data_IF_469714657054
#
_entry.id   IF_469714657054
#
_cell.length_a   1.000
_cell.length_b   1.000
_cell.length_c   1.000
_cell.angle_alpha   90.00
_cell.angle_beta   90.00
_cell.angle_gamma   90.00
#
_symmetry.space_group_name_H-M   'P 1'
#
loop_
_entity.id
_entity.type
_entity.pdbx_description
1 polymer ?
#
# COMPACT_ATOMS: atom_id res chain seq x y z
N UNK A 1 -17.11 -5.34 -0.92
CA UNK A 1 -16.55 -6.79 -0.82
C UNK A 1 -17.53 -7.79 -1.51
N UNK A 2 -16.88 -8.95 -1.98
CA UNK A 2 -17.69 -10.45 -2.41
C UNK A 2 -16.72 -11.61 -1.66
N UNK A 3 -17.98 -12.42 -0.73
CA UNK A 3 -16.73 -13.30 -0.54
C UNK A 3 -17.20 -14.71 -1.58
N UNK A 4 -17.13 -15.85 -1.54
CA UNK A 4 -17.57 -17.04 -2.19
C UNK A 4 -17.06 -18.04 -1.14
N UNK A 5 -17.51 -18.27 -0.69
CA UNK A 5 -16.95 -19.97 0.68
C UNK A 5 -17.16 -21.12 -0.28
N UNK A 6 -16.11 -21.67 -0.57
CA UNK A 6 -15.78 -22.82 -1.19
C UNK A 6 -14.95 -23.80 -0.24
N UNK A 7 -16.22 -24.46 -0.12
CA UNK A 7 -16.55 -25.32 0.60
C UNK A 7 -15.77 -26.62 -0.07
N UNK A 8 -15.03 -27.49 0.97
CA UNK A 8 -13.56 -28.37 0.46
C UNK A 8 -13.46 -29.22 1.62
N UNK A 9 -12.20 -30.34 1.46
CA UNK A 9 -12.07 -30.85 2.15
C UNK A 9 -10.80 -30.94 1.89
N UNK A 10 -9.65 -31.07 3.33
CA UNK A 10 -7.83 -31.23 2.64
C UNK A 10 -7.55 -33.10 3.02
N UNK A 11 -7.26 -33.42 1.91
CA UNK A 11 -6.58 -34.77 1.53
C UNK A 11 -5.94 -35.88 2.85
N UNK A 12 -4.49 -34.85 3.12
CA UNK A 12 -3.51 -34.69 3.80
C UNK A 12 -3.68 -34.09 5.03
N UNK A 13 -2.94 -34.36 5.61
CA UNK A 13 -2.38 -33.22 7.60
C UNK A 13 -2.64 -31.97 6.66
N UNK A 14 -1.93 -30.77 7.73
CA UNK A 14 -1.80 -29.57 7.63
C UNK A 14 -0.76 -29.59 6.53
N UNK A 15 0.27 -30.35 6.93
CA UNK A 15 1.59 -30.48 5.64
C UNK A 15 1.32 -32.27 5.26
N UNK A 16 2.01 -32.31 3.96
CA UNK A 16 1.76 -34.15 4.02
C UNK A 16 2.36 -35.10 4.57
N UNK A 17 3.62 -34.34 5.35
CA UNK A 17 4.03 -35.59 6.53
C UNK A 17 3.17 -35.75 7.94
N UNK A 18 2.48 -35.26 8.56
CA UNK A 18 1.35 -34.95 9.70
C UNK A 18 -0.05 -35.86 9.48
N UNK A 19 0.25 -36.43 10.36
CA UNK A 19 -0.85 -37.62 10.43
C UNK A 19 -2.06 -36.91 11.88
N UNK A 20 -2.97 -36.71 10.85
CA UNK A 20 -4.44 -35.93 10.78
C UNK A 20 -5.54 -37.22 11.74
N UNK A 21 -5.69 -38.60 11.49
CA UNK A 21 -6.54 -38.98 12.27
C UNK A 21 -6.47 -38.68 13.67
N UNK A 22 -5.39 -38.52 14.23
CA UNK A 22 -4.90 -38.26 15.55
C UNK A 22 -5.91 -37.26 16.23
N UNK A 23 -6.31 -35.84 15.56
CA UNK A 23 -6.90 -35.72 16.25
C UNK A 23 -8.55 -35.11 15.14
N UNK A 24 -8.70 -35.75 13.98
CA UNK A 24 -10.28 -35.75 13.38
C UNK A 24 -10.19 -37.17 12.76
N UNK A 25 -10.34 -37.92 13.66
CA UNK A 25 -9.95 -39.32 13.02
C UNK A 25 -11.85 -39.78 12.28
N UNK A 26 -12.84 -38.85 12.61
CA UNK A 26 -13.81 -39.08 11.99
C UNK A 26 -14.28 -38.30 10.79
N UNK A 27 -13.27 -37.30 10.46
CA UNK A 27 -13.79 -36.32 9.35
C UNK A 27 -12.39 -37.44 8.13
N UNK A 28 -11.62 -37.67 8.56
CA UNK A 28 -10.64 -38.55 7.82
C UNK A 28 -11.51 -39.76 7.39
N UNK A 29 -11.54 -40.83 8.40
CA UNK A 29 -12.54 -41.96 7.39
C UNK A 29 -13.66 -41.32 6.31
N UNK A 30 -14.46 -40.61 6.62
CA UNK A 30 -14.93 -40.34 5.03
C UNK A 30 -14.20 -39.51 3.93
N UNK A 31 -13.00 -38.95 4.64
CA UNK A 31 -12.59 -38.09 3.12
C UNK A 31 -11.45 -39.16 2.38
N UNK A 32 -11.07 -40.02 3.27
CA UNK A 32 -10.48 -41.22 3.12
C UNK A 32 -11.29 -42.29 2.47
N UNK A 33 -13.23 -42.39 2.62
CA UNK A 33 -13.72 -42.94 1.27
C UNK A 33 -14.08 -42.28 0.50
N UNK A 34 -13.83 -40.99 0.25
CA UNK A 34 -14.17 -39.71 -0.76
C UNK A 34 -13.52 -40.28 -2.08
N UNK A 35 -13.82 -40.51 -3.42
CA UNK A 35 -13.23 -40.97 -4.50
C UNK A 35 -12.20 -39.76 -4.96
N UNK A 36 -12.94 -38.11 -4.40
CA UNK A 36 -12.12 -37.11 -4.97
C UNK A 36 -12.79 -36.11 -5.95
N UNK A 37 -12.42 -35.23 -5.78
CA UNK A 37 -13.20 -34.02 -7.22
C UNK A 37 -13.17 -34.58 -8.38
N UNK A 38 -11.54 -34.98 -9.10
CA UNK A 38 -11.42 -35.40 -10.49
C UNK A 38 -12.11 -36.27 -10.39
N UNK A 39 -12.22 -37.49 -9.97
CA UNK A 39 -13.15 -38.64 -9.88
C UNK A 39 -14.74 -38.57 -10.04
N UNK A 40 -14.69 -37.89 -9.32
CA UNK A 40 -16.20 -37.41 -9.40
C UNK A 40 -17.23 -36.74 -9.90
N UNK A 41 -16.09 -35.33 -11.32
CA UNK A 41 -16.25 -34.85 -12.34
C UNK A 41 -16.50 -35.40 -13.48
N UNK A 42 -15.34 -36.51 -12.96
CA UNK A 42 -15.62 -37.65 -14.56
C UNK A 42 -16.34 -38.36 -14.67
N UNK A 43 -16.44 -39.17 -13.59
CA UNK A 43 -17.75 -40.19 -13.53
C UNK A 43 -18.82 -39.06 -14.12
N UNK A 44 -19.05 -38.32 -13.77
CA UNK A 44 -20.53 -36.98 -14.22
C UNK A 44 -20.27 -36.82 -15.80
N UNK A 45 -19.37 -36.36 -16.19
CA UNK A 45 -19.07 -36.18 -17.59
C UNK A 45 -19.44 -37.80 -18.14
N UNK A 46 -18.68 -38.92 -17.71
CA UNK A 46 -18.66 -40.01 -18.66
C UNK A 46 -20.23 -40.17 -18.56
N UNK A 47 -20.95 -40.17 -17.73
CA UNK A 47 -23.06 -40.90 -17.63
C UNK A 47 -22.95 -39.02 -18.59
N UNK A 48 -22.48 -38.39 -18.90
CA UNK A 48 -23.61 -37.16 -19.59
C UNK A 48 -22.80 -37.62 -21.34
N UNK A 49 -22.01 -38.52 -21.34
CA UNK A 49 -21.58 -38.53 -22.51
C UNK A 49 -20.29 -37.94 -23.54
N UNK A 50 -19.88 -36.96 -22.79
CA UNK A 50 -18.57 -35.84 -22.75
C UNK A 50 -17.47 -36.41 -22.82
N UNK A 51 -16.98 -37.52 -22.06
CA UNK A 51 -15.33 -37.79 -21.33
C UNK A 51 -15.90 -39.48 -21.09
N UNK A 52 -14.84 -40.35 -22.23
CA UNK A 52 -14.29 -41.41 -21.57
C UNK A 52 -13.48 -41.43 -20.90
N UNK A 53 -13.95 -42.84 -19.58
CA UNK A 53 -12.72 -43.25 -18.86
C UNK A 53 -11.23 -42.90 -19.60
N UNK A 54 -11.15 -43.48 -20.83
CA UNK A 54 -9.72 -44.10 -21.64
C UNK A 54 -8.95 -42.16 -21.91
N UNK A 55 -10.29 -41.44 -22.35
CA UNK A 55 -10.05 -39.89 -22.07
C UNK A 55 -9.13 -39.34 -20.73
N UNK A 56 -10.38 -39.47 -19.88
CA UNK A 56 -9.18 -39.35 -18.79
C UNK A 56 -8.55 -39.65 -18.26
N UNK A 57 -7.70 -41.01 -18.61
CA UNK A 57 -6.28 -41.76 -18.16
C UNK A 57 -5.61 -41.17 -19.03
N UNK A 58 -5.79 -41.16 -20.09
CA UNK A 58 -4.80 -40.53 -21.02
C UNK A 58 -4.16 -38.93 -21.20
N UNK A 59 -5.44 -38.00 -20.58
CA UNK A 59 -5.24 -36.63 -20.00
C UNK A 59 -4.48 -36.49 -18.99
N UNK A 60 -4.76 -37.11 -17.89
CA UNK A 60 -3.55 -37.56 -16.68
C UNK A 60 -2.40 -38.09 -16.98
N UNK A 61 -2.29 -39.10 -17.96
CA UNK A 61 -1.12 -39.67 -18.23
C UNK A 61 -0.08 -38.64 -18.68
N UNK A 62 -0.54 -37.77 -19.94
CA UNK A 62 -0.21 -36.80 -21.05
C UNK A 62 0.11 -35.60 -19.63
N UNK A 63 -0.12 -35.40 -18.61
CA UNK A 63 0.05 -34.14 -17.61
C UNK A 63 1.21 -34.75 -16.71
N UNK A 64 1.51 -35.97 -16.10
CA UNK A 64 2.03 -36.56 -15.87
C UNK A 64 3.73 -36.85 -16.76
N UNK A 65 3.78 -36.73 -17.88
CA UNK A 65 4.84 -36.81 -19.07
C UNK A 65 5.56 -35.36 -19.16
N UNK A 66 4.98 -34.88 -18.89
CA UNK A 66 4.98 -33.26 -19.19
C UNK A 66 5.65 -32.69 -17.50
N UNK A 67 4.83 -32.98 -16.60
CA UNK A 67 6.04 -32.60 -15.49
C UNK A 67 6.84 -33.40 -15.07
N UNK A 68 7.07 -34.95 -15.99
CA UNK A 68 8.75 -35.47 -15.89
C UNK A 68 9.76 -34.93 -16.51
N UNK A 69 9.32 -34.25 -17.73
CA UNK A 69 9.74 -33.55 -18.96
C UNK A 69 10.21 -32.26 -18.45
N UNK A 70 9.22 -31.65 -17.39
CA UNK A 70 9.65 -30.29 -17.23
C UNK A 70 11.42 -30.51 -16.14
N UNK A 71 10.66 -31.55 -15.41
CA UNK A 71 11.94 -32.01 -14.12
C UNK A 71 13.64 -32.30 -14.58
N UNK A 72 13.44 -32.48 -15.90
CA UNK A 72 14.30 -33.07 -16.92
C UNK A 72 15.28 -31.68 -17.31
N UNK A 73 14.27 -30.63 -17.52
CA UNK A 73 15.30 -29.32 -18.34
C UNK A 73 16.03 -28.34 -17.09
N UNK A 74 17.12 -28.10 -17.62
CA UNK A 74 17.43 -27.27 -16.60
C UNK A 74 16.98 -26.01 -16.53
N UNK A 75 16.67 -25.56 -15.24
CA UNK A 75 16.00 -24.31 -14.61
C UNK A 75 16.83 -22.93 -15.33
N UNK A 76 15.84 -22.60 -16.76
CA UNK A 76 16.04 -21.50 -17.37
C UNK A 76 15.66 -20.18 -16.41
N UNK A 77 16.11 -19.03 -16.35
CA UNK A 77 15.73 -18.39 -15.88
C UNK A 77 14.87 -17.82 -16.43
N UNK A 78 13.58 -17.58 -15.55
CA UNK A 78 11.90 -16.42 -16.07
C UNK A 78 12.56 -15.23 -16.43
N UNK A 79 12.39 -14.78 -17.57
CA UNK A 79 12.18 -14.03 -18.07
C UNK A 79 11.09 -13.05 -17.30
N UNK A 80 11.79 -11.92 -16.65
CA UNK A 80 10.41 -11.19 -15.56
C UNK A 80 8.69 -11.14 -16.45
N UNK A 81 8.18 -11.70 -16.19
CA UNK A 81 7.13 -11.68 -16.37
C UNK A 81 6.42 -9.92 -16.09
N UNK A 82 6.85 -9.07 -16.61
CA UNK A 82 6.69 -8.12 -16.54
C UNK A 82 4.70 -7.70 -17.07
N UNK A 83 3.63 -7.65 -15.93
CA UNK A 83 2.45 -7.65 -15.86
C UNK A 83 2.20 -6.30 -16.49
N UNK A 84 0.78 -5.40 -16.86
CA UNK A 84 0.22 -4.38 -16.92
C UNK A 84 0.35 -3.75 -15.53
N UNK A 85 -0.08 -4.24 -14.67
CA UNK A 85 -0.40 -4.25 -13.21
C UNK A 85 0.68 -3.77 -12.41
N UNK A 86 1.86 -4.34 -13.26
CA UNK A 86 2.82 -4.39 -12.10
C UNK A 86 3.63 -2.86 -11.84
N UNK A 87 3.76 -3.20 -10.52
CA UNK A 87 4.88 -1.41 -9.82
C UNK A 87 5.56 -1.09 -11.25
N UNK A 88 5.95 -0.23 -11.31
CA UNK A 88 6.93 0.34 -12.64
C UNK A 88 8.46 0.94 -12.54
N UNK A 89 8.81 0.19 -11.78
CA UNK A 89 10.48 0.61 -11.00
C UNK A 89 11.60 1.39 -11.84
N UNK A 90 10.88 0.55 -13.22
CA UNK A 90 12.03 1.81 -14.29
C UNK A 90 12.88 2.84 -14.20
N UNK A 91 14.04 2.99 -14.52
CA UNK A 91 14.74 3.47 -14.51
C UNK A 91 15.03 4.88 -12.51
N UNK A 92 14.86 3.43 -11.90
CA UNK A 92 15.44 3.98 -10.61
C UNK A 92 16.09 3.25 -10.32
N UNK A 93 17.20 3.51 -9.52
CA UNK A 93 18.30 2.39 -8.97
C UNK A 93 18.39 2.42 -7.56
N UNK A 94 19.23 1.30 -6.87
CA UNK A 94 19.35 0.56 -5.73
C UNK A 94 20.64 1.00 -4.94
N UNK A 95 21.02 2.44 -5.26
CA UNK A 95 22.39 2.51 -4.95
C UNK A 95 22.46 2.01 -3.25
N UNK A 96 23.96 1.94 -2.67
CA UNK A 96 23.92 2.31 -1.36
C UNK A 96 23.45 3.32 -0.61
N UNK A 97 22.88 2.86 0.76
CA UNK A 97 22.03 3.52 1.66
C UNK A 97 22.23 5.15 2.19
N UNK A 98 23.92 4.94 1.96
CA UNK A 98 24.84 6.33 2.57
C UNK A 98 25.13 6.79 0.96
N UNK A 99 25.08 6.62 -0.36
CA UNK A 99 25.10 7.63 -1.29
C UNK A 99 25.00 8.81 -1.17
N UNK A 100 26.07 9.87 -1.51
CA UNK A 100 25.14 11.42 -1.32
C UNK A 100 23.97 11.44 -2.55
N UNK A 101 23.16 12.15 -2.16
CA UNK A 101 22.17 12.53 -2.56
C UNK A 101 21.79 14.25 -2.20
N UNK A 102 21.50 15.23 -3.40
CA UNK A 102 21.29 16.47 -3.31
C UNK A 102 20.28 17.12 -3.20
N UNK A 103 19.70 17.54 -2.23
CA UNK A 103 18.21 17.85 -1.84
C UNK A 103 18.28 19.14 -1.73
N UNK A 104 19.27 19.70 -1.57
CA UNK A 104 19.59 21.53 -1.57
C UNK A 104 18.62 22.25 -2.50
N UNK A 105 17.83 22.81 -1.97
CA UNK A 105 17.08 23.93 -2.55
C UNK A 105 17.75 25.25 -2.41
N UNK A 106 17.00 26.22 -3.74
CA UNK A 106 17.73 27.74 -2.99
C UNK A 106 16.47 28.33 -2.49
N UNK A 107 17.09 29.56 -1.64
CA UNK A 107 15.90 30.11 -0.16
C UNK A 107 14.71 30.41 -1.19
N UNK A 108 15.11 31.23 -2.22
CA UNK A 108 14.23 31.74 -2.94
C UNK A 108 13.07 30.71 -3.18
N UNK A 109 13.15 29.36 -3.95
CA UNK A 109 12.28 28.59 -3.81
C UNK A 109 11.61 27.88 -2.58
N UNK A 110 12.42 28.10 -1.60
CA UNK A 110 11.75 27.82 -0.36
C UNK A 110 10.65 28.61 0.09
N UNK A 111 10.88 29.97 0.26
CA UNK A 111 10.30 30.99 0.63
C UNK A 111 9.16 31.22 -0.42
N UNK A 112 9.08 31.27 -1.53
CA UNK A 112 7.87 30.87 -2.69
C UNK A 112 6.89 29.67 -1.90
N UNK A 113 7.53 28.58 -1.87
CA UNK A 113 6.43 27.39 -1.23
C UNK A 113 6.31 28.15 0.21
N UNK A 114 6.83 28.57 0.93
CA UNK A 114 5.93 29.07 2.04
C UNK A 114 5.42 29.80 2.25
N UNK A 115 5.31 31.03 1.35
CA UNK A 115 4.05 31.73 1.08
C UNK A 115 2.91 31.03 0.64
N UNK A 116 3.05 30.35 -0.47
CA UNK A 116 1.58 29.23 -1.11
C UNK A 116 1.02 28.51 0.13
N UNK A 117 1.88 27.80 1.03
CA UNK A 117 1.44 26.63 2.00
C UNK A 117 0.91 27.58 3.16
N UNK A 118 0.91 28.93 3.30
CA UNK A 118 0.64 29.79 4.26
C UNK A 118 -0.36 30.92 4.20
N UNK A 119 -0.89 31.16 2.38
CA UNK A 119 -1.79 31.93 2.04
C UNK A 119 -3.06 31.33 1.42
N UNK A 120 -4.09 31.07 2.64
CA UNK A 120 -5.43 30.13 2.37
C UNK A 120 -6.11 31.36 1.22
N UNK A 121 -7.25 30.96 0.23
CA UNK A 121 -8.09 31.61 -0.56
C UNK A 121 -9.29 32.60 0.35
N UNK A 122 -9.55 33.97 -0.51
CA UNK A 122 -9.92 34.79 0.41
C UNK A 122 -11.18 33.94 0.84
N UNK A 123 -11.91 33.06 0.09
CA UNK A 123 -13.47 32.46 0.38
C UNK A 123 -13.13 31.21 2.02
N UNK A 124 -11.52 30.90 2.21
CA UNK A 124 -11.80 29.84 3.15
C UNK A 124 -11.36 30.64 4.67
N UNK A 125 -12.50 30.42 5.43
CA UNK A 125 -13.00 30.52 6.57
C UNK A 125 -11.83 29.92 7.83
N UNK A 126 -10.88 29.94 8.18
CA UNK A 126 -10.26 29.08 9.08
C UNK A 126 -10.49 29.57 10.61
N UNK A 127 -10.34 28.95 11.93
CA UNK A 127 -9.89 28.95 13.30
C UNK A 127 -9.22 30.27 13.36
N UNK A 128 -9.35 30.89 14.34
CA UNK A 128 -7.76 31.76 14.50
C UNK A 128 -6.59 31.24 14.84
N UNK A 129 -7.16 29.87 15.43
CA UNK A 129 -5.26 29.22 16.31
C UNK A 129 -4.77 28.92 14.39
N UNK A 130 -5.56 28.15 13.77
CA UNK A 130 -4.52 28.28 12.26
C UNK A 130 -4.47 29.74 11.43
N UNK A 131 -5.15 30.24 11.82
CA UNK A 131 -4.56 31.90 10.94
C UNK A 131 -3.17 32.47 11.87
N UNK A 132 -3.26 31.97 13.37
CA UNK A 132 -1.47 32.56 13.85
C UNK A 132 -0.27 31.69 13.60
N UNK A 133 -1.26 30.51 13.11
CA UNK A 133 -0.08 29.62 12.72
C UNK A 133 0.71 29.41 11.15
N UNK A 134 -0.28 30.42 10.19
CA UNK A 134 0.34 30.48 9.33
C UNK A 134 0.78 31.72 9.49
N UNK A 135 0.31 32.80 10.11
CA UNK A 135 0.99 34.17 10.17
C UNK A 135 2.23 33.81 10.55
N UNK A 136 2.74 33.10 11.17
CA UNK A 136 4.12 32.51 11.85
C UNK A 136 4.60 31.61 10.85
N UNK A 137 4.03 30.58 9.84
CA UNK A 137 5.13 30.51 8.93
C UNK A 137 5.06 31.30 7.27
N UNK A 138 4.31 32.31 7.70
CA UNK A 138 5.20 33.31 6.76
C UNK A 138 5.90 34.40 7.34
N UNK A 139 6.13 34.96 8.55
CA UNK A 139 7.43 35.17 9.09
C UNK A 139 8.21 34.12 8.76
N UNK A 140 8.40 33.15 8.90
CA UNK A 140 9.87 31.84 8.44
C UNK A 140 9.63 31.89 6.96
N UNK A 141 8.72 32.21 6.25
CA UNK A 141 9.19 31.93 4.68
C UNK A 141 9.79 33.35 4.47
N UNK A 142 9.16 34.61 5.17
CA UNK A 142 9.93 35.66 4.88
C UNK A 142 11.55 35.35 5.34
N UNK A 143 11.63 34.46 6.40
CA UNK A 143 12.58 34.85 7.12
C UNK A 143 13.59 35.91 8.14
N UNK A 144 11.84 35.89 8.84
CA UNK A 144 11.69 36.97 10.04
C UNK A 144 11.62 36.01 11.19
N UNK A 145 11.73 34.93 11.27
CA UNK A 145 11.79 33.59 12.14
C UNK A 145 12.59 32.09 11.23
N UNK A 146 13.13 31.65 12.63
CA UNK A 146 13.44 30.35 12.51
C UNK A 146 12.37 29.61 11.70
N UNK A 147 12.61 28.30 10.24
CA UNK A 147 11.81 26.76 10.29
C UNK A 147 11.78 26.77 11.21
N UNK A 148 10.46 25.96 12.29
CA UNK A 148 10.28 24.74 13.13
C UNK A 148 10.04 23.98 12.24
N UNK A 149 9.97 22.60 12.96
CA UNK A 149 9.69 21.19 12.26
C UNK A 149 8.66 20.96 11.15
N UNK A 150 7.04 21.51 11.68
CA UNK A 150 5.90 21.82 10.92
C UNK A 150 6.33 22.36 9.71
N UNK A 151 6.94 23.38 9.73
CA UNK A 151 7.01 24.05 8.38
C UNK A 151 8.38 23.54 7.31
N UNK A 152 9.39 22.71 7.90
CA UNK A 152 10.19 22.45 7.00
C UNK A 152 9.85 21.46 6.53
N UNK A 153 8.89 20.45 7.30
CA UNK A 153 8.33 19.15 6.75
C UNK A 153 6.83 19.66 5.57
N UNK A 154 6.41 20.58 5.64
CA UNK A 154 5.71 21.27 4.52
C UNK A 154 6.43 21.66 3.39
N UNK A 155 7.30 22.20 3.49
CA UNK A 155 8.37 22.55 2.54
C UNK A 155 9.05 21.78 1.84
N UNK A 156 8.97 20.38 2.48
CA UNK A 156 9.78 19.15 1.68
C UNK A 156 8.73 18.75 0.88
N UNK A 157 7.53 18.78 1.31
CA UNK A 157 6.49 17.85 0.92
C UNK A 157 6.15 19.03 -0.48
N UNK A 158 6.14 20.34 -0.35
CA UNK A 158 5.88 20.94 -1.41
C UNK A 158 6.67 21.06 -2.61
N UNK A 159 8.35 20.83 -2.42
CA UNK A 159 9.55 20.70 -3.06
C UNK A 159 9.34 19.06 -4.03
N UNK A 160 8.82 18.18 -3.63
CA UNK A 160 8.45 16.65 -4.42
C UNK A 160 7.36 16.72 -4.88
N UNK A 161 6.23 17.67 -4.36
CA UNK A 161 4.78 17.44 -5.23
C UNK A 161 5.41 18.78 -7.08
N UNK A 162 6.20 19.61 -6.73
CA UNK A 162 6.49 20.23 -7.35
C UNK A 162 7.06 19.64 -8.51
N UNK A 163 8.31 18.44 -7.94
CA UNK A 163 9.28 17.48 -8.29
C UNK A 163 8.17 16.82 -9.66
N UNK A 164 7.39 17.07 -8.94
CA UNK A 164 6.68 15.43 -9.80
C UNK A 164 6.50 14.05 -9.15
N UNK A 165 6.99 14.02 -7.85
CA UNK A 165 6.97 13.17 -6.90
C UNK A 165 5.55 13.26 -5.85
N UNK A 166 4.81 12.16 -5.97
CA UNK A 166 3.47 12.09 -5.40
C UNK A 166 3.63 12.05 -3.87
N UNK A 167 2.88 12.41 -3.29
CA UNK A 167 3.55 12.30 -1.71
C UNK A 167 2.06 11.45 -1.01
N UNK A 168 2.04 10.81 -0.43
CA UNK A 168 1.07 10.27 0.41
C UNK A 168 1.17 10.02 2.14
N UNK A 169 0.46 10.49 2.86
CA UNK A 169 0.35 10.70 4.18
C UNK A 169 -0.91 9.88 5.25
N UNK A 170 -0.46 8.61 5.75
CA UNK A 170 -2.23 8.23 6.37
C UNK A 170 -1.79 8.11 7.42
N UNK A 171 -2.34 8.42 8.81
CA UNK A 171 -2.12 8.20 9.87
C UNK A 171 -3.60 8.81 11.04
N UNK A 172 -3.35 8.25 12.03
CA UNK A 172 -4.87 8.67 12.59
C UNK A 172 -4.29 10.78 13.22
N UNK A 173 -5.45 11.52 12.77
CA UNK A 173 -5.16 12.53 12.93
C UNK A 173 -3.82 13.24 12.03
N UNK A 174 -3.60 12.40 11.44
CA UNK A 174 -2.32 13.19 10.52
C UNK A 174 -2.47 14.40 9.38
N UNK A 175 -3.59 14.86 9.00
CA UNK A 175 -4.03 15.72 8.67
C UNK A 175 -3.76 17.33 9.19
N UNK A 176 -4.18 17.26 11.00
CA UNK A 176 -3.88 18.32 12.23
C UNK A 176 -2.52 18.18 12.60
N UNK A 177 -2.34 16.34 12.49
CA UNK A 177 -1.05 16.21 13.24
C UNK A 177 -1.50 15.93 14.66
N UNK A 178 -1.10 15.13 15.38
CA UNK A 178 -1.20 14.53 17.25
C UNK A 178 -1.27 16.15 17.83
N UNK A 179 0.29 16.51 17.42
CA UNK A 179 0.57 17.70 17.97
C UNK A 179 0.00 18.84 17.58
N UNK A 180 -1.08 19.16 16.79
CA UNK A 180 -1.20 20.42 16.32
C UNK A 180 -0.05 21.08 15.44
N UNK A 181 0.60 20.59 14.86
CA UNK A 181 1.98 20.96 14.20
C UNK A 181 1.82 21.13 12.50
N UNK A 182 1.17 20.33 12.06
CA UNK A 182 1.22 20.05 10.57
C UNK A 182 -0.10 21.25 10.30
N UNK A 183 -1.45 20.68 9.99
CA UNK A 183 -2.42 21.35 9.40
C UNK A 183 -2.38 21.69 8.00
N UNK A 184 -1.86 20.14 7.53
CA UNK A 184 -2.12 20.48 6.22
C UNK A 184 -3.40 19.83 5.61
N UNK A 185 -4.14 20.08 6.50
CA UNK A 185 -5.55 19.86 6.04
C UNK A 185 -6.39 21.26 6.85
N UNK A 186 -6.94 22.28 5.99
CA UNK A 186 -7.41 23.05 6.90
C UNK A 186 -8.79 23.16 6.81
N UNK A 187 -10.03 23.33 8.05
CA UNK A 187 -11.04 22.72 7.66
C UNK A 187 -11.95 24.22 7.39
N UNK A 188 -13.16 24.27 6.91
CA UNK A 188 -13.95 25.77 7.12
C UNK A 188 -14.52 25.62 7.96
N UNK A 189 -14.97 26.53 8.75
CA UNK A 189 -15.47 26.75 10.20
C UNK A 189 -16.68 26.94 10.26
N UNK A 190 -17.32 27.11 8.80
CA UNK A 190 -18.88 27.87 8.71
C UNK A 190 -19.67 26.63 7.16
N UNK A 191 -18.82 25.57 6.93
CA UNK A 191 -18.99 24.86 6.14
C UNK A 191 -18.38 23.49 5.59
N UNK A 192 -19.17 22.11 5.31
CA UNK A 192 -18.08 21.04 5.65
C UNK A 192 -17.54 20.94 3.92
N UNK A 193 -16.25 22.00 3.72
CA UNK A 193 -15.49 21.89 2.75
C UNK A 193 -14.15 22.06 3.20
N UNK A 194 -13.10 21.42 2.66
CA UNK A 194 -11.46 21.34 3.66
C UNK A 194 -10.65 21.74 1.71
N UNK A 195 -9.48 22.65 3.01
CA UNK A 195 -8.83 23.49 1.56
C UNK A 195 -7.02 22.51 2.33
N UNK A 196 -6.40 22.05 1.36
CA UNK A 196 -5.15 21.13 1.69
C UNK A 196 -3.88 22.51 0.55
N UNK A 197 -3.37 23.05 1.01
CA UNK A 197 -2.68 23.83 0.83
C UNK A 197 -1.55 23.04 -0.45
N UNK A 198 -0.58 22.09 -0.29
CA UNK A 198 0.09 21.50 -0.61
C UNK A 198 -0.51 20.94 -2.33
N UNK A 199 -1.86 20.98 -2.64
CA UNK A 199 -2.35 20.03 -3.62
C UNK A 199 -2.34 21.33 -4.85
N UNK A 200 -1.98 22.71 -4.35
CA UNK A 200 -2.08 24.05 -4.84
C UNK A 200 -0.86 24.81 -4.98
N UNK A 201 0.23 23.96 -4.93
CA UNK A 201 1.74 24.33 -5.30
C UNK A 201 1.89 24.84 -6.69
N UNK A 202 1.53 24.41 -7.50
CA UNK A 202 1.79 24.94 -8.97
C UNK A 202 0.47 23.59 -10.11
N UNK A 203 0.38 24.13 -11.08
CA UNK A 203 -0.21 23.88 -12.11
C UNK A 203 0.42 22.35 -12.55
N UNK A 204 -0.29 21.51 -12.91
CA UNK A 204 0.29 20.09 -13.05
C UNK A 204 1.29 19.61 -12.24
N UNK A 205 1.37 20.10 -10.93
CA UNK A 205 2.46 18.98 -9.84
C UNK A 205 1.91 17.83 -9.58
N UNK A 206 2.75 16.94 -8.72
CA UNK A 206 2.33 15.41 -8.46
C UNK A 206 1.22 15.64 -7.11
N UNK A 207 0.32 14.38 -7.07
CA UNK A 207 -0.64 14.29 -6.14
C UNK A 207 -0.15 14.90 -4.59
N UNK A 208 -0.70 15.16 -3.80
CA UNK A 208 -0.33 15.56 -2.64
C UNK A 208 -1.81 14.85 -1.88
N UNK A 209 -1.93 13.64 -1.30
CA UNK A 209 -2.74 13.17 -0.56
C UNK A 209 -2.63 12.94 0.88
N UNK A 210 -3.69 13.49 2.02
CA UNK A 210 -3.57 12.99 3.30
C UNK A 210 -4.37 12.26 3.77
N UNK A 211 -4.60 11.38 4.63
CA UNK A 211 -5.65 10.58 5.08
C UNK A 211 -5.74 10.30 6.83
N UNK A 212 -6.59 10.97 7.31
CA UNK A 212 -6.96 10.47 8.70
C UNK A 212 -7.63 9.29 8.78
N UNK A 213 -6.65 8.42 9.00
CA UNK A 213 -7.02 6.83 9.03
C UNK A 213 -8.06 6.62 10.74
N UNK A 214 -8.56 5.13 10.01
CA UNK A 214 -9.51 4.15 10.77
C UNK A 214 -8.69 4.56 12.10
N UNK A 215 -9.08 3.81 13.36
CA UNK A 215 -8.02 3.21 14.62
C UNK A 215 -7.77 2.02 14.38
N UNK A 216 -6.71 1.95 13.33
CA UNK A 216 -5.93 0.64 13.42
C UNK A 216 -5.04 0.92 12.52
N UNK A 217 -4.31 -0.25 13.40
CA UNK A 217 -2.44 0.15 12.94
C UNK A 217 -2.16 -0.86 11.93
N UNK A 218 -2.40 -2.33 12.40
CA UNK A 218 -1.80 -3.35 11.62
C UNK A 218 -2.44 -3.35 10.13
N UNK A 219 -3.35 -2.83 9.96
CA UNK A 219 -4.09 -3.48 8.75
C UNK A 219 -3.54 -1.96 7.37
N UNK A 220 -3.39 -0.40 8.03
CA UNK A 220 -3.10 0.35 7.52
C UNK A 220 -1.59 0.44 7.36
N UNK A 221 -0.68 0.05 8.00
CA UNK A 221 0.04 -0.51 7.89
C UNK A 221 0.74 -1.31 6.54
N UNK A 222 0.05 -2.21 6.64
CA UNK A 222 0.11 -3.37 5.83
C UNK A 222 -0.65 -2.89 4.29
N UNK A 223 -1.42 -1.99 4.45
CA UNK A 223 -1.98 -1.12 2.89
C UNK A 223 -1.01 -0.50 2.71
N UNK A 224 -0.23 0.26 3.31
CA UNK A 224 0.46 1.37 3.03
C UNK A 224 2.09 1.13 2.70
N UNK A 225 2.42 0.01 3.32
CA UNK A 225 3.75 -1.00 2.78
C UNK A 225 3.14 -1.63 1.45
N UNK A 226 2.23 -2.08 1.08
CA UNK A 226 1.35 -2.58 -0.45
C UNK A 226 1.50 -1.39 -1.38
N UNK A 227 0.95 -0.18 -1.12
CA UNK A 227 1.13 0.73 -1.76
C UNK A 227 2.38 1.30 -2.12
N UNK A 228 3.63 1.93 -1.22
CA UNK A 228 5.07 2.11 -1.23
C UNK A 228 5.51 0.89 -2.27
N UNK A 229 5.33 -0.20 -2.62
CA UNK A 229 6.03 -1.19 -3.41
C UNK A 229 5.01 -1.13 -4.64
N UNK A 230 3.98 -0.62 -4.32
CA UNK A 230 3.40 -0.43 -5.94
C UNK A 230 3.62 1.18 -6.68
N UNK A 231 3.92 2.01 -5.74
CA UNK A 231 3.90 3.24 -6.50
C UNK A 231 5.16 3.72 -6.13
N UNK A 232 5.88 3.77 -7.01
CA UNK A 232 7.70 4.49 -6.89
C UNK A 232 8.10 5.93 -7.21
N UNK A 233 7.27 6.30 -7.71
CA UNK A 233 7.22 7.58 -7.72
C UNK A 233 6.52 8.50 -6.31
N UNK A 234 6.00 7.87 -5.75
CA UNK A 234 5.21 8.36 -4.06
C UNK A 234 5.98 8.12 -3.17
N UNK A 235 6.33 9.69 -2.73
CA UNK A 235 6.49 9.14 -0.77
C UNK A 235 5.60 8.64 -0.20
N UNK A 236 5.36 7.83 0.77
CA UNK A 236 4.45 6.86 1.14
C UNK A 236 4.86 7.40 2.58
N UNK A 237 4.17 7.70 3.61
CA UNK A 237 4.63 7.78 5.19
C UNK A 237 3.34 7.39 6.05
N UNK A 238 3.28 6.28 6.45
CA UNK A 238 2.87 5.60 7.69
C UNK A 238 3.28 6.74 9.27
N UNK A 239 2.02 7.38 9.99
CA UNK A 239 1.95 8.27 11.35
C UNK A 239 1.37 7.32 11.95
N UNK A 240 2.35 6.57 13.13
CA UNK A 240 1.58 6.34 14.67
C UNK A 240 1.33 7.29 15.31
N UNK A 241 -0.24 7.80 15.88
CA UNK A 241 -0.31 8.87 16.91
C UNK A 241 0.67 8.86 17.79
N UNK A 242 1.55 7.39 18.57
CA UNK A 242 2.77 7.83 18.98
C UNK A 242 3.06 6.74 18.40
N UNK A 243 4.68 6.55 18.75
CA UNK A 243 5.07 5.34 18.21
C UNK A 243 5.22 4.30 19.14
N UNK A 244 4.63 4.36 19.94
CA UNK A 244 4.08 3.19 21.27
C UNK A 244 3.25 1.98 20.23
N UNK A 245 2.64 2.69 19.57
CA UNK A 245 1.21 1.56 19.33
C UNK A 245 1.57 1.31 18.02
N UNK A 246 2.73 1.36 17.34
CA UNK A 246 3.21 0.69 16.23
C UNK A 246 3.11 -0.86 16.38
N UNK A 247 4.61 -1.07 18.10
CA UNK A 247 3.56 -2.44 18.07
C UNK A 247 2.44 -3.74 17.54
N UNK A 248 0.97 -2.61 17.40
CA UNK A 248 0.42 -2.93 16.76
C UNK A 248 -0.25 -3.52 15.84
N UNK A 249 1.22 -3.19 14.85
CA UNK A 249 1.48 -3.58 13.44
C UNK A 249 2.62 -4.28 13.57
N UNK A 250 3.02 -5.41 14.80
CA UNK A 250 4.33 -5.97 14.31
C UNK A 250 4.26 -6.61 13.11
N UNK A 251 3.69 -7.41 12.86
CA UNK A 251 3.14 -8.53 11.98
C UNK A 251 3.58 -7.85 11.00
N UNK A 252 3.08 -6.68 10.41
CA UNK A 252 3.69 -6.20 8.91
C UNK A 252 5.03 -5.08 8.90
N UNK A 253 5.83 -5.10 10.10
CA UNK A 253 6.94 -4.99 10.24
C UNK A 253 7.98 -6.07 10.25
N UNK A 254 7.93 -7.04 10.90
CA UNK A 254 8.27 -8.03 10.86
C UNK A 254 8.88 -8.95 9.28
#
# INVERSE_FOLDING_TARGET
>A
DIIIDICCFRKHGHNESDEPRLTQPQMYQAVDAHPGTLARYGESLARRGLLTQAQQDEMTARYRDWLDSCQKREPQPLKPAIHSFSANWYGLTNPHWSAPVSTALPRQKLAAYGEIISTLPPDVVAHPTIKRQLALRQDMAAGTQPVDWGMAEMLAYASLVDAGVGVRLSGEDSGRGTFSHRHAVVHHQTEARRYLPLQHIRAGQASFDVYDSVLNEEALLAFEYGYSTSAPQQLVIWEAQFGDFANGAQVAID
#
